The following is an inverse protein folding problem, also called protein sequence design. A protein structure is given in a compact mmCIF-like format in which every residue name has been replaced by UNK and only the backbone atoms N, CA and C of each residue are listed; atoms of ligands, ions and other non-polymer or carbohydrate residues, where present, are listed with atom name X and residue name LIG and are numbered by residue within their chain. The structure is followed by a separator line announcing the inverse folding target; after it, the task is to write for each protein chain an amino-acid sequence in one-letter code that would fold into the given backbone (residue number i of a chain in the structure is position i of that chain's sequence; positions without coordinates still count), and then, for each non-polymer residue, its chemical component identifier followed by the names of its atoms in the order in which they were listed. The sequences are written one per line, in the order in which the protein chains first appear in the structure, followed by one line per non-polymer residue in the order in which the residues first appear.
data_IF_335348594371
#
_entry.id   IF_335348594371
#
_cell.length_a   1.000
_cell.length_b   1.000
_cell.length_c   1.000
_cell.angle_alpha   90.00
_cell.angle_beta   90.00
_cell.angle_gamma   90.00
#
_symmetry.space_group_name_H-M   'P 1'
#
loop_
_entity.id
_entity.type
_entity.pdbx_description
1 polymer ?
#
# COMPACT_ATOMS: atom_id res chain seq x y z
N UNK A 1 -21.60 1.05 22.66
CA UNK A 1 -21.36 2.45 22.49
C UNK A 1 -19.98 3.13 22.36
N UNK A 2 -19.20 2.34 23.37
CA UNK A 2 -18.03 2.86 23.24
C UNK A 2 -16.56 2.08 21.96
N UNK A 3 -17.04 0.90 21.98
CA UNK A 3 -16.29 -0.52 21.70
C UNK A 3 -16.92 0.04 19.87
N UNK A 4 -18.15 0.26 19.58
CA UNK A 4 -18.59 0.76 18.56
C UNK A 4 -18.06 1.88 17.66
N UNK A 5 -17.87 2.62 18.98
CA UNK A 5 -17.18 4.21 18.16
C UNK A 5 -15.69 3.86 18.30
N UNK A 6 -14.74 2.77 18.89
CA UNK A 6 -13.42 2.41 18.33
C UNK A 6 -13.11 1.62 17.07
N UNK A 7 -14.57 0.88 16.73
CA UNK A 7 -14.87 0.06 15.61
C UNK A 7 -14.67 1.05 14.46
N UNK A 8 -15.91 2.09 14.75
CA UNK A 8 -15.48 2.88 13.35
C UNK A 8 -14.37 3.76 13.23
N UNK A 9 -13.90 4.04 14.30
CA UNK A 9 -12.64 5.08 14.41
C UNK A 9 -11.63 4.13 13.46
N UNK A 10 -11.16 3.05 13.90
CA UNK A 10 -10.35 1.69 13.22
C UNK A 10 -10.33 1.92 11.89
N UNK A 11 -11.95 1.45 11.51
CA UNK A 11 -11.90 1.46 10.17
C UNK A 11 -11.88 2.49 9.02
N UNK A 12 -12.27 3.61 9.62
CA UNK A 12 -12.06 5.02 9.21
C UNK A 12 -10.32 5.24 9.36
N UNK A 13 -9.67 5.03 9.53
CA UNK A 13 -8.28 4.87 9.71
C UNK A 13 -7.93 3.96 8.64
N UNK A 14 -8.31 2.94 8.81
CA UNK A 14 -7.67 2.18 7.65
C UNK A 14 -8.40 2.49 6.12
N UNK A 15 -9.43 2.79 5.43
CA UNK A 15 -10.25 2.94 4.57
C UNK A 15 -9.00 4.51 4.16
N UNK A 16 -8.90 5.04 5.37
CA UNK A 16 -7.68 6.44 4.70
C UNK A 16 -6.81 6.36 4.73
N UNK A 17 -5.77 5.07 5.05
CA UNK A 17 -4.23 4.72 4.73
C UNK A 17 -4.81 3.85 3.00
N UNK A 18 -5.89 3.00 2.87
CA UNK A 18 -6.18 2.94 1.85
C UNK A 18 -6.39 3.91 0.87
N UNK A 19 -6.25 4.54 0.69
CA UNK A 19 -6.53 5.99 -0.01
C UNK A 19 -5.50 6.97 -0.17
N UNK A 20 -4.67 6.75 0.77
CA UNK A 20 -3.59 7.14 0.58
C UNK A 20 -2.35 6.30 0.11
N UNK A 21 -2.69 5.55 0.00
CA UNK A 21 -1.70 4.29 -0.67
C UNK A 21 -2.17 3.88 -2.43
N UNK A 22 -3.44 4.58 -2.89
CA UNK A 22 -3.57 5.15 -3.95
C UNK A 22 -2.78 5.89 -4.53
N UNK A 23 -2.72 6.92 -3.58
CA UNK A 23 -1.75 8.33 -4.19
C UNK A 23 -0.42 8.30 -4.28
N UNK A 24 0.13 7.33 -2.84
CA UNK A 24 1.50 6.80 -2.86
C UNK A 24 1.49 6.32 -4.21
N UNK A 25 1.13 5.03 -4.27
CA UNK A 25 1.81 4.28 -5.00
C UNK A 25 1.19 4.79 -6.59
N UNK A 26 0.43 5.41 -7.06
CA UNK A 26 0.43 6.47 -8.18
C UNK A 26 1.31 7.22 -8.21
N UNK A 27 2.01 7.75 -7.44
CA UNK A 27 2.69 8.92 -7.46
C UNK A 27 4.25 8.21 -7.25
N UNK A 28 4.67 6.68 -6.69
CA UNK A 28 5.56 6.36 -6.96
C UNK A 28 5.79 5.35 -8.34
N UNK A 29 4.58 4.93 -8.78
CA UNK A 29 4.64 4.19 -10.32
C UNK A 29 5.16 5.30 -11.03
N UNK A 30 4.18 6.51 -11.45
CA UNK A 30 4.49 7.73 -12.37
C UNK A 30 5.65 7.91 -11.94
N UNK A 31 6.38 8.03 -11.03
CA UNK A 31 7.99 8.74 -10.77
C UNK A 31 8.68 7.91 -11.37
N UNK A 32 9.04 6.48 -10.86
CA UNK A 32 9.63 5.35 -11.83
C UNK A 32 9.59 5.32 -13.22
N UNK A 33 8.53 5.58 -13.67
CA UNK A 33 8.57 5.50 -15.17
C UNK A 33 9.17 6.61 -15.57
N UNK A 34 8.67 8.13 -15.63
CA UNK A 34 9.09 9.49 -16.18
C UNK A 34 9.85 9.85 -15.35
N UNK A 35 10.48 9.87 -14.03
CA UNK A 35 11.27 10.70 -13.67
C UNK A 35 12.38 9.78 -12.60
N UNK A 36 12.84 8.24 -13.14
CA UNK A 36 13.84 7.13 -12.05
C UNK A 36 14.98 7.95 -11.38
N UNK A 37 15.33 8.83 -11.93
CA UNK A 37 17.04 9.21 -11.19
C UNK A 37 16.16 10.31 -10.27
N UNK A 38 15.35 11.22 -10.39
CA UNK A 38 14.55 11.88 -9.42
C UNK A 38 14.13 11.57 -7.92
N UNK A 39 13.11 10.46 -8.34
CA UNK A 39 12.60 9.77 -7.51
C UNK A 39 13.50 8.51 -6.79
N UNK A 40 14.30 7.99 -7.67
CA UNK A 40 15.75 7.74 -6.42
C UNK A 40 16.63 8.20 -5.47
N UNK A 41 17.03 8.92 -5.89
CA UNK A 41 17.20 10.51 -5.03
C UNK A 41 16.67 10.60 -3.99
N UNK A 42 15.38 10.64 -4.40
CA UNK A 42 13.78 11.72 -2.99
C UNK A 42 13.84 9.88 -2.15
N UNK A 43 14.40 8.43 -2.37
CA UNK A 43 13.86 7.44 -1.89
C UNK A 43 15.64 7.22 -0.86
N UNK A 44 16.16 7.99 -1.42
CA UNK A 44 18.19 8.15 -0.29
C UNK A 44 19.09 7.56 -1.54
N UNK A 45 18.99 6.84 -2.68
CA UNK A 45 19.79 6.25 -3.21
C UNK A 45 20.75 7.44 -3.78
N UNK A 46 21.91 6.91 -4.42
CA UNK A 46 22.71 7.42 -5.06
C UNK A 46 22.62 7.75 -6.32
N UNK A 47 23.43 7.96 -7.17
CA UNK A 47 23.11 8.21 -8.35
C UNK A 47 23.14 6.56 -9.23
N UNK A 48 22.18 6.27 -10.00
CA UNK A 48 21.89 5.25 -10.13
C UNK A 48 22.61 4.65 -11.49
N UNK A 49 23.40 3.02 -11.53
CA UNK A 49 23.23 2.65 -12.35
C UNK A 49 22.56 2.57 -14.37
N UNK A 50 23.24 2.79 -15.08
CA UNK A 50 22.24 2.56 -16.23
C UNK A 50 21.00 1.19 -15.93
N UNK A 51 21.69 -0.24 -15.78
CA UNK A 51 20.94 -0.73 -15.16
C UNK A 51 19.81 -0.92 -14.16
N UNK A 52 20.10 -0.14 -12.90
CA UNK A 52 19.22 0.08 -11.58
C UNK A 52 18.39 0.91 -12.18
N UNK A 53 18.96 1.77 -13.50
CA UNK A 53 17.35 2.48 -13.35
C UNK A 53 16.42 2.02 -14.45
N UNK A 54 17.15 1.45 -15.16
CA UNK A 54 16.03 0.48 -15.97
C UNK A 54 15.33 -0.29 -15.42
N UNK A 55 16.00 -1.32 -14.51
CA UNK A 55 14.87 -2.00 -13.70
C UNK A 55 14.22 -1.26 -12.53
N UNK A 56 14.52 0.00 -12.21
CA UNK A 56 13.49 0.75 -11.21
C UNK A 56 12.25 1.58 -12.31
N UNK A 57 12.38 1.62 -13.40
CA UNK A 57 11.66 2.06 -14.34
C UNK A 57 10.76 0.68 -14.67
N UNK A 58 10.79 -0.42 -14.99
CA UNK A 58 10.49 -1.62 -14.60
C UNK A 58 9.57 -1.95 -14.22
N UNK A 59 9.92 -1.89 -12.36
CA UNK A 59 9.15 -1.81 -11.65
C UNK A 59 7.68 -0.92 -11.19
N UNK A 60 7.32 0.70 -12.19
CA UNK A 60 6.79 1.40 -12.51
C UNK A 60 5.28 0.88 -12.55
N UNK A 61 4.92 -0.02 -13.27
CA UNK A 61 4.02 -0.45 -13.50
C UNK A 61 3.37 -1.73 -12.54
N UNK A 62 4.39 -2.43 -11.66
CA UNK A 62 3.97 -3.03 -10.31
C UNK A 62 3.20 -1.98 -9.44
N UNK A 63 3.87 -0.94 -9.47
CA UNK A 63 3.19 0.24 -8.29
C UNK A 63 1.67 0.63 -8.79
N UNK A 64 2.21 0.69 -10.42
CA UNK A 64 0.56 1.26 -10.43
C UNK A 64 -0.70 -0.13 -10.40
N UNK A 65 -0.32 -1.09 -10.83
CA UNK A 65 -1.42 -2.07 -10.76
C UNK A 65 -1.56 -2.32 -9.07
N UNK A 66 -0.80 -1.90 -7.89
CA UNK A 66 -1.09 -2.13 -6.69
C UNK A 66 -2.06 -0.91 -6.68
N UNK A 67 -1.98 0.44 -6.89
CA UNK A 67 -2.48 1.58 -6.76
C UNK A 67 -4.21 1.15 -7.65
N UNK A 68 -4.22 0.44 -8.71
CA UNK A 68 -5.37 0.04 -9.14
C UNK A 68 -6.35 -0.77 -8.14
N UNK A 69 -5.73 -1.50 -7.89
CA UNK A 69 -6.09 -2.99 -6.83
C UNK A 69 -6.64 -1.32 -5.67
N UNK A 70 -5.90 -0.99 -5.13
CA UNK A 70 -6.47 -0.30 -3.75
C UNK A 70 -7.57 0.48 -4.31
N UNK A 71 -7.84 1.27 -5.22
CA UNK A 71 -8.83 2.46 -6.11
C UNK A 71 -9.72 0.98 -5.90
N UNK A 72 -9.72 -0.55 -6.81
CA UNK A 72 -10.96 -1.34 -7.06
C UNK A 72 -11.46 -1.63 -5.94
N UNK A 73 -10.43 -2.08 -4.62
CA UNK A 73 -11.59 -2.00 -3.52
C UNK A 73 -12.06 -1.15 -2.55
N UNK A 74 -11.36 0.36 -2.78
CA UNK A 74 -11.73 1.00 -1.94
C UNK A 74 -13.68 1.08 -2.78
N UNK A 75 -13.70 1.28 -4.29
CA UNK A 75 -14.82 1.68 -4.70
C UNK A 75 -16.10 0.31 -4.52
N UNK A 76 -15.30 -1.17 -4.02
CA UNK A 76 -16.12 -2.03 -4.62
C UNK A 76 -16.96 -2.25 -2.95
N UNK A 77 -15.85 -1.87 -1.97
CA UNK A 77 -16.02 -2.01 -0.73
C UNK A 77 -16.03 -3.52 -0.04
N UNK A 78 -16.12 -4.92 -0.90
CA UNK A 78 -16.20 -6.46 -1.15
C UNK A 78 -15.30 -7.08 -0.02
N UNK A 79 -15.48 -8.03 0.76
CA UNK A 79 -15.13 -8.99 1.60
C UNK A 79 -14.02 -9.32 0.61
N UNK A 80 -13.96 -10.10 -0.19
CA UNK A 80 -12.41 -10.26 -1.40
C UNK A 80 -12.10 -9.35 -1.68
N UNK A 81 -12.18 -8.40 -2.43
CA UNK A 81 -11.50 -7.01 -2.24
C UNK A 81 -10.55 -6.98 -1.56
N UNK A 82 -10.93 -6.34 -0.33
CA UNK A 82 -10.16 -6.25 0.85
C UNK A 82 -8.98 -7.44 1.24
N UNK A 83 -9.25 -8.97 1.66
CA UNK A 83 -8.72 -9.64 1.15
C UNK A 83 -7.38 -10.04 0.65
N UNK A 84 -7.33 -9.72 -1.14
CA UNK A 84 -6.91 -9.38 -1.97
C UNK A 84 -5.77 -8.61 -1.45
N UNK A 85 -5.92 -7.03 -1.08
CA UNK A 85 -5.13 -6.01 -0.48
C UNK A 85 -4.43 -6.61 0.47
N UNK A 86 -4.90 -7.44 1.52
CA UNK A 86 -4.37 -8.03 2.85
C UNK A 86 -3.20 -8.46 2.30
N UNK A 87 -3.24 -9.69 1.45
CA UNK A 87 -2.69 -10.65 0.97
C UNK A 87 -1.38 -9.76 0.38
N UNK A 88 -1.84 -8.59 -0.75
CA UNK A 88 -0.56 -8.06 -1.66
C UNK A 88 -0.35 -7.09 -0.46
N UNK A 89 0.02 -6.41 0.53
CA UNK A 89 0.62 -5.97 1.94
C UNK A 89 1.28 -6.69 2.41
N UNK A 90 1.01 -8.30 2.68
CA UNK A 90 1.19 -9.29 3.38
C UNK A 90 2.49 -9.63 2.62
N UNK A 91 2.41 -9.77 1.55
CA UNK A 91 3.57 -9.96 0.13
C UNK A 91 4.83 -8.81 0.16
N UNK A 92 4.49 -7.90 0.46
CA UNK A 92 5.47 -6.58 0.47
C UNK A 92 6.24 -6.55 1.96
N UNK A 93 5.66 -7.18 2.52
CA UNK A 93 6.29 -7.23 3.98
C UNK A 93 7.92 -8.41 3.48
N UNK A 94 7.50 -9.01 3.03
CA UNK A 94 8.84 -10.29 2.60
C UNK A 94 10.14 -9.35 1.80
N UNK A 95 8.89 -8.77 1.10
CA UNK A 95 10.46 -7.95 0.12
C UNK A 95 11.02 -6.71 0.39
N UNK A 96 10.49 -5.98 1.94
CA UNK A 96 10.86 -4.96 2.52
C UNK A 96 11.97 -5.63 3.57
N UNK A 97 12.02 -7.14 4.04
CA UNK A 97 13.04 -7.82 4.70
C UNK A 97 14.04 -8.07 3.95
N UNK A 98 13.57 -8.57 2.87
CA UNK A 98 14.64 -8.95 2.02
C UNK A 98 15.84 -7.98 1.76
N UNK A 99 15.02 -6.89 1.05
CA UNK A 99 15.57 -5.63 0.57
C UNK A 99 16.19 -4.63 2.05
N UNK A 100 15.75 -4.55 2.74
CA UNK A 100 16.34 -4.39 4.01
C UNK A 100 18.15 -4.62 4.59
N UNK A 101 18.35 -6.05 4.24
CA UNK A 101 20.06 -6.43 3.77
C UNK A 101 20.63 -6.38 3.07
N UNK A 102 20.27 -5.37 2.02
CA UNK A 102 21.39 -4.96 0.91
C UNK A 102 22.15 -3.96 1.51
N UNK A 103 23.15 -4.31 0.46
CA UNK A 103 24.48 -3.03 0.42
C UNK A 103 24.29 -1.97 -0.04
N UNK A 104 22.98 -2.15 -1.13
CA UNK A 104 23.29 -0.61 -1.75
C UNK A 104 22.57 0.12 -1.32
N UNK A 105 22.20 0.27 0.14
CA UNK A 105 21.86 1.15 1.17
C UNK A 105 23.03 2.19 1.78
N UNK A 106 23.73 3.27 1.20
CA UNK A 106 24.93 3.73 1.56
C UNK A 106 24.88 5.03 2.34
N UNK A 107 23.23 5.12 2.56
CA UNK A 107 23.07 6.79 3.34
C UNK A 107 22.20 6.57 4.35
N UNK A 108 22.63 6.85 5.62
CA UNK A 108 22.15 6.93 7.01
C UNK A 108 20.70 6.73 7.01
N UNK A 109 19.73 6.03 7.58
CA UNK A 109 18.22 5.83 7.83
C UNK A 109 18.00 5.46 6.36
N UNK A 110 18.35 5.09 5.52
CA UNK A 110 17.69 4.65 4.43
C UNK A 110 17.11 2.86 4.84
N UNK A 111 17.65 2.24 5.54
CA UNK A 111 17.73 0.65 6.13
C UNK A 111 16.64 1.28 7.33
N UNK A 112 16.49 1.97 7.93
CA UNK A 112 15.64 2.14 8.89
C UNK A 112 13.83 2.66 7.63
N UNK A 113 14.11 3.21 6.83
CA UNK A 113 12.65 3.47 6.44
C UNK A 113 12.44 2.29 5.41
N UNK A 114 12.76 1.29 4.98
CA UNK A 114 12.67 -0.02 5.02
C UNK A 114 11.86 -0.76 6.00
N UNK A 115 12.25 -1.26 7.18
CA UNK A 115 11.68 -1.35 8.66
C UNK A 115 10.67 -0.28 8.80
N UNK A 116 10.19 0.16 8.46
CA UNK A 116 9.27 1.35 8.82
C UNK A 116 8.43 1.18 8.21
N UNK A 117 7.97 0.62 6.52
CA UNK A 117 8.11 0.51 5.63
C UNK A 117 7.16 -0.96 5.52
N UNK A 118 8.16 -2.21 6.21
CA UNK A 118 7.82 -3.51 6.45
C UNK A 118 6.34 -3.47 7.70
N UNK A 119 6.73 -2.44 8.48
CA UNK A 119 5.74 -2.80 9.60
C UNK A 119 4.28 -2.10 9.26
N UNK A 120 4.21 -1.19 8.33
CA UNK A 120 3.33 -0.53 7.62
C UNK A 120 2.59 -1.53 6.58
N UNK A 121 3.02 -2.18 6.45
CA UNK A 121 2.94 -3.66 5.46
C UNK A 121 1.90 -4.39 6.19
N UNK A 122 3.12 -5.23 7.04
CA UNK A 122 2.62 -5.64 8.21
C UNK A 122 0.78 -5.31 8.90
N UNK A 123 0.73 -3.96 9.24
CA UNK A 123 -0.04 -2.82 9.96
C UNK A 123 -1.75 -3.47 9.10
N UNK A 124 -1.15 -2.88 7.72
CA UNK A 124 -2.23 -3.06 6.48
C UNK A 124 -2.54 -4.43 6.05
N UNK A 125 -1.51 -5.18 6.27
CA UNK A 125 -1.78 -6.31 5.68
C UNK A 125 -3.14 -7.08 7.00
N UNK A 126 -3.11 -7.42 8.44
CA UNK A 126 -4.22 -7.14 9.66
C UNK A 126 -4.88 -6.60 8.82
N UNK A 127 -4.91 -5.15 8.99
CA UNK A 127 -5.76 -4.52 9.10
C UNK A 127 -6.95 -4.51 7.89
N UNK A 128 -6.44 -4.65 6.83
CA UNK A 128 -7.31 -5.26 5.84
C UNK A 128 -7.76 -6.89 5.72
N UNK A 129 -7.38 -7.29 6.28
CA UNK A 129 -7.94 -8.95 6.46
C UNK A 129 -8.66 -9.02 7.43
N UNK A 130 -8.71 -8.10 8.89
CA UNK A 130 -10.08 -7.42 9.34
C UNK A 130 -11.11 -7.40 8.62
N UNK A 131 -10.61 -6.24 7.91
CA UNK A 131 -11.97 -5.29 6.88
C UNK A 131 -12.18 -6.48 6.27
N UNK A 132 -11.71 -7.94 5.51
CA UNK A 132 -12.77 -8.54 4.86
C UNK A 132 -13.26 -9.19 5.63
N UNK A 133 -12.99 -10.02 7.25
CA UNK A 133 -13.99 -10.22 7.85
C UNK A 133 -15.26 -9.42 8.22
N UNK A 134 -15.28 -8.24 7.49
CA UNK A 134 -16.60 -7.47 8.46
C UNK A 134 -17.41 -8.08 7.12
N UNK A 135 -18.68 -8.23 7.36
CA UNK A 135 -20.01 -8.43 6.66
C UNK A 135 -19.80 -6.87 6.17
N UNK A 136 -20.10 -6.47 4.55
CA UNK A 136 -20.43 -4.98 4.48
C UNK A 136 -22.29 -4.27 4.85
N UNK A 137 -21.60 -3.63 5.42
CA UNK A 137 -23.88 -2.49 6.77
C UNK A 137 -24.06 -3.21 4.87
N UNK A 138 -25.26 -4.37 4.85
CA UNK A 138 -26.42 -4.26 3.77
C UNK A 138 -26.89 -2.60 3.25
N UNK A 139 -26.35 -2.35 2.47
CA UNK A 139 -27.42 -1.48 1.97
C UNK A 139 -28.69 -1.28 2.91
N UNK A 140 -28.84 -0.38 3.56
CA UNK A 140 -30.49 0.29 3.71
C UNK A 140 -31.11 0.34 3.12
N UNK A 141 -31.24 -0.14 1.84
CA UNK A 141 -31.97 0.19 0.91
C UNK A 141 -33.35 -1.20 0.68
N UNK A 142 -33.56 -2.10 1.85
CA UNK A 142 -34.67 -2.05 2.27
C UNK A 142 -35.15 -1.28 2.66
N UNK A 143 -36.20 -0.11 2.27
CA UNK A 143 -37.49 0.61 2.50
C UNK A 143 -37.56 2.34 2.14
N UNK A 144 -37.75 2.21 1.14
CA UNK A 144 -38.70 2.97 0.44
C UNK A 144 -38.89 3.01 -1.27
N UNK A 145 -39.77 2.33 -1.91
CA UNK A 145 -40.94 2.65 -1.70
C UNK A 145 -41.72 1.11 -2.62
N UNK A 146 -42.25 0.30 -1.98
CA UNK A 146 -43.72 0.28 -1.84
C UNK A 146 -44.35 1.32 -3.71
#
# INVERSE_FOLDING_TARGET
MWLDRAHMDVESALRTTNRNMIAFDLALGSGALFAPDATLAALGHERPSPDARELFRRSGPVWLTFAAAHAVTEIRGRPEDWWALAWLRGTELATDILWSRSSAFTRPGARAGLWLAGVGNLAMAVGFGWLATRRPARRRLSLRRR
#
